data_IF_841611477186
#
_entry.id   IF_841611477186
#
_cell.length_a   1.000
_cell.length_b   1.000
_cell.length_c   1.000
_cell.angle_alpha   90.00
_cell.angle_beta   90.00
_cell.angle_gamma   90.00
#
_symmetry.space_group_name_H-M   'P 1'
#
loop_
_entity.id
_entity.type
_entity.pdbx_description
1 polymer ?
#
# COMPACT_ATOMS: atom_id res chain seq x y z
N UNK A 1 40.73 9.34 -102.61
CA UNK A 1 41.34 9.12 -100.96
C UNK A 1 41.32 10.66 -100.53
N UNK A 2 41.44 11.63 -101.13
CA UNK A 2 41.46 12.68 -100.40
C UNK A 2 40.55 13.27 -98.98
N UNK A 3 39.41 13.17 -100.03
CA UNK A 3 38.26 13.70 -98.88
C UNK A 3 37.70 12.37 -97.87
N UNK A 4 38.68 11.72 -97.23
CA UNK A 4 37.98 10.46 -96.09
C UNK A 4 39.11 10.94 -95.09
N UNK A 5 40.27 11.28 -95.28
CA UNK A 5 41.46 11.88 -94.62
C UNK A 5 40.43 13.53 -93.80
N UNK A 6 39.97 14.01 -94.61
CA UNK A 6 39.27 15.21 -94.20
C UNK A 6 38.01 15.32 -93.59
N UNK A 7 37.10 14.22 -93.67
CA UNK A 7 35.90 13.89 -93.07
C UNK A 7 36.02 12.81 -91.50
N UNK A 8 37.26 12.04 -91.42
CA UNK A 8 37.28 11.30 -90.14
C UNK A 8 37.62 12.18 -88.87
N UNK A 9 38.56 13.59 -88.83
CA UNK A 9 38.70 14.31 -88.06
C UNK A 9 37.47 15.18 -87.55
N UNK A 10 36.85 15.34 -88.73
CA UNK A 10 35.89 16.07 -88.21
C UNK A 10 34.15 15.08 -87.03
N UNK A 11 34.47 13.89 -87.59
CA UNK A 11 33.47 12.80 -86.98
C UNK A 11 34.33 12.38 -85.41
N UNK A 12 35.31 12.71 -85.52
CA UNK A 12 35.80 12.29 -84.15
C UNK A 12 35.77 13.77 -83.52
N UNK A 13 35.73 14.73 -83.96
CA UNK A 13 35.41 16.18 -83.15
C UNK A 13 33.82 16.30 -82.89
N UNK A 14 33.22 15.86 -83.48
CA UNK A 14 31.37 15.51 -83.60
C UNK A 14 31.46 14.47 -82.15
N UNK A 15 32.25 13.05 -81.90
CA UNK A 15 31.66 12.55 -81.44
C UNK A 15 31.99 13.03 -79.87
N UNK A 16 33.56 13.87 -80.11
CA UNK A 16 34.28 14.21 -78.93
C UNK A 16 33.01 14.71 -77.76
N UNK A 17 32.36 15.92 -79.17
CA UNK A 17 31.92 16.80 -78.77
C UNK A 17 30.62 16.36 -78.30
N UNK A 18 29.84 15.65 -78.46
CA UNK A 18 28.44 14.70 -77.70
C UNK A 18 29.15 14.11 -76.27
N UNK A 19 30.14 12.93 -76.71
CA UNK A 19 30.05 13.30 -75.38
C UNK A 19 31.23 13.84 -74.00
N UNK A 20 31.39 15.09 -74.62
CA UNK A 20 31.40 15.93 -73.28
C UNK A 20 30.07 16.56 -73.29
N UNK A 21 28.84 17.06 -74.05
CA UNK A 21 27.79 17.28 -73.62
C UNK A 21 27.07 15.97 -72.63
N UNK A 22 27.30 14.67 -72.96
CA UNK A 22 26.74 13.71 -72.10
C UNK A 22 27.44 13.94 -70.65
N UNK A 23 28.34 13.94 -70.69
CA UNK A 23 29.18 14.07 -69.20
C UNK A 23 29.02 15.54 -68.56
N UNK A 24 29.00 16.71 -69.24
CA UNK A 24 28.45 17.61 -68.45
C UNK A 24 27.44 17.39 -68.19
N UNK A 25 26.23 17.12 -68.26
CA UNK A 25 24.80 16.41 -68.12
C UNK A 25 24.91 15.75 -66.79
N UNK A 26 25.65 14.66 -66.88
CA UNK A 26 25.72 13.75 -66.12
C UNK A 26 26.64 14.06 -64.83
N UNK A 27 27.40 15.35 -65.00
CA UNK A 27 28.22 15.71 -63.83
C UNK A 27 26.98 16.86 -63.05
N UNK A 28 26.06 17.63 -63.55
CA UNK A 28 25.41 17.97 -63.44
C UNK A 28 24.38 17.40 -62.21
N UNK A 29 23.96 16.00 -62.97
CA UNK A 29 22.90 14.70 -62.22
C UNK A 29 23.75 14.67 -60.65
N UNK A 30 24.73 14.63 -61.10
CA UNK A 30 25.93 13.91 -59.70
C UNK A 30 25.90 14.74 -59.10
N UNK A 31 25.70 16.46 -59.16
CA UNK A 31 26.23 17.38 -58.18
C UNK A 31 24.80 17.59 -57.64
N UNK A 32 23.64 17.54 -58.15
CA UNK A 32 22.60 17.49 -57.48
C UNK A 32 22.00 16.67 -56.65
N UNK A 33 22.20 15.73 -57.03
CA UNK A 33 22.33 13.86 -56.26
C UNK A 33 23.04 14.21 -54.67
N UNK A 34 23.94 14.81 -55.28
CA UNK A 34 24.89 14.88 -54.09
C UNK A 34 24.83 16.01 -52.94
N UNK A 35 24.41 16.62 -53.34
CA UNK A 35 23.99 18.26 -52.45
C UNK A 35 22.70 17.90 -51.87
N UNK A 36 21.73 16.85 -52.41
CA UNK A 36 19.96 16.81 -51.85
C UNK A 36 20.40 15.60 -50.84
N UNK A 37 21.62 14.94 -51.07
CA UNK A 37 21.89 13.85 -49.95
C UNK A 37 22.75 13.89 -48.80
N UNK A 38 23.68 15.29 -49.13
CA UNK A 38 24.70 15.98 -47.95
C UNK A 38 23.77 16.83 -47.30
N UNK A 39 22.19 17.48 -47.83
CA UNK A 39 21.48 17.95 -46.51
C UNK A 39 20.44 17.35 -45.97
N UNK A 40 20.06 15.96 -46.87
CA UNK A 40 19.47 14.54 -45.77
C UNK A 40 20.37 14.07 -44.95
N UNK A 41 22.18 14.21 -45.00
CA UNK A 41 22.50 13.38 -43.76
C UNK A 41 22.80 14.86 -42.50
N UNK A 42 22.82 15.76 -42.80
CA UNK A 42 22.92 16.71 -41.91
C UNK A 42 21.60 16.69 -41.03
N UNK A 43 20.30 16.60 -41.89
CA UNK A 43 19.52 16.59 -40.60
C UNK A 43 19.15 15.48 -40.31
N UNK A 44 19.22 14.03 -40.81
CA UNK A 44 19.54 13.14 -39.96
C UNK A 44 20.43 12.99 -38.65
N UNK A 45 21.66 13.46 -38.99
CA UNK A 45 22.49 13.88 -37.65
C UNK A 45 21.79 15.10 -36.63
N UNK A 46 21.36 16.23 -36.91
CA UNK A 46 20.54 16.63 -36.42
C UNK A 46 19.66 15.83 -35.25
N UNK A 47 18.74 15.49 -36.19
CA UNK A 47 18.12 14.52 -35.39
C UNK A 47 18.72 13.48 -34.61
N UNK A 48 19.38 13.10 -34.95
CA UNK A 48 20.39 11.72 -33.87
C UNK A 48 20.63 12.79 -32.60
N UNK A 49 21.07 13.36 -32.54
CA UNK A 49 21.51 14.30 -31.80
C UNK A 49 20.13 14.27 -30.46
N UNK A 50 19.53 15.06 -31.05
CA UNK A 50 17.67 14.98 -30.05
C UNK A 50 17.58 13.94 -29.84
N UNK A 51 17.52 13.20 -30.50
CA UNK A 51 17.22 11.44 -30.06
C UNK A 51 18.03 11.12 -29.25
N UNK A 52 19.13 11.25 -28.74
CA UNK A 52 20.22 10.73 -27.74
C UNK A 52 20.17 11.65 -26.45
N UNK A 53 19.76 12.85 -26.57
CA UNK A 53 19.60 13.57 -25.45
C UNK A 53 17.75 13.02 -24.81
N UNK A 54 17.07 13.15 -25.75
CA UNK A 54 15.67 12.57 -25.36
C UNK A 54 15.87 10.80 -24.69
N UNK A 55 16.87 10.50 -25.08
CA UNK A 55 17.02 8.87 -24.58
C UNK A 55 17.77 9.38 -22.94
N UNK A 56 18.69 9.86 -22.93
CA UNK A 56 19.43 10.15 -21.62
C UNK A 56 18.71 10.90 -20.73
N UNK A 57 17.39 11.93 -21.37
CA UNK A 57 16.69 12.38 -20.01
C UNK A 57 15.39 11.29 -19.83
N UNK A 58 14.97 10.90 -20.64
CA UNK A 58 14.27 9.63 -19.96
C UNK A 58 14.63 8.47 -19.30
N UNK A 59 15.53 8.33 -19.57
CA UNK A 59 17.02 7.51 -18.80
C UNK A 59 16.92 7.69 -17.14
N UNK A 60 17.37 8.78 -16.88
CA UNK A 60 17.37 9.55 -15.82
C UNK A 60 15.80 9.63 -15.21
N UNK A 61 14.60 10.01 -15.95
CA UNK A 61 13.65 10.10 -15.27
C UNK A 61 13.11 8.59 -14.84
N UNK A 62 14.09 7.21 -15.57
CA UNK A 62 12.88 6.36 -15.20
C UNK A 62 13.76 5.57 -13.76
N UNK A 63 15.20 5.96 -13.68
CA UNK A 63 16.28 6.13 -12.61
C UNK A 63 15.41 6.78 -11.55
N UNK A 64 14.70 7.73 -11.72
CA UNK A 64 14.25 8.78 -10.52
C UNK A 64 13.18 7.67 -10.06
N UNK A 65 12.24 7.38 -11.07
CA UNK A 65 11.40 6.63 -10.67
C UNK A 65 11.31 5.22 -9.82
N UNK A 66 12.40 4.64 -10.42
CA UNK A 66 12.79 3.95 -9.68
C UNK A 66 13.22 3.59 -8.41
N UNK A 67 14.26 4.62 -7.84
CA UNK A 67 14.19 5.07 -6.57
C UNK A 67 13.20 5.42 -5.50
N UNK A 68 12.23 6.35 -6.41
CA UNK A 68 10.81 6.63 -5.72
C UNK A 68 9.80 5.56 -5.01
N UNK A 69 9.82 4.10 -6.31
CA UNK A 69 9.12 3.65 -6.33
C UNK A 69 9.69 1.97 -4.39
N UNK A 70 11.30 1.96 -4.77
CA UNK A 70 11.85 1.48 -4.07
C UNK A 70 11.61 2.43 -2.09
N UNK A 71 11.41 3.65 -2.03
CA UNK A 71 11.29 4.14 -0.95
C UNK A 71 9.81 4.07 -0.86
N UNK A 72 8.34 3.78 -1.80
CA UNK A 72 7.24 3.37 -1.05
C UNK A 72 7.29 1.78 -0.90
N UNK A 73 7.65 1.02 -1.43
CA UNK A 73 7.92 -0.08 -1.04
C UNK A 73 8.58 -0.74 0.43
N UNK A 74 9.82 0.45 0.97
CA UNK A 74 10.55 -0.05 2.13
C UNK A 74 9.13 1.10 3.53
N UNK A 75 8.99 1.96 3.06
CA UNK A 75 7.39 2.70 4.02
C UNK A 75 6.67 1.18 3.63
N UNK A 76 5.90 0.65 2.31
CA UNK A 76 4.89 -0.06 2.41
C UNK A 76 4.97 -1.41 3.53
N UNK A 77 6.41 -2.09 3.55
CA UNK A 77 6.96 -3.07 3.81
C UNK A 77 6.71 -2.51 5.58
N UNK A 78 7.04 -1.27 5.93
CA UNK A 78 7.29 -1.21 7.38
C UNK A 78 5.89 -1.00 7.75
N UNK A 79 4.67 -0.34 7.16
CA UNK A 79 3.40 -0.29 7.66
C UNK A 79 2.77 -1.81 7.31
N UNK A 80 3.18 -3.02 6.60
CA UNK A 80 2.65 -4.42 6.60
C UNK A 80 2.97 -5.00 8.30
N UNK A 81 4.32 -4.72 8.50
CA UNK A 81 4.60 -5.43 10.30
C UNK A 81 4.24 -4.40 11.20
N UNK A 82 4.21 -3.26 10.75
CA UNK A 82 3.49 -2.71 12.29
C UNK A 82 1.54 -3.12 12.08
N UNK A 83 0.97 -3.43 10.93
CA UNK A 83 0.08 -3.95 11.04
C UNK A 83 -0.05 -5.27 11.87
N UNK A 84 0.72 -5.83 11.89
CA UNK A 84 0.30 -7.68 12.38
C UNK A 84 0.70 -7.37 13.56
N UNK A 85 1.82 -6.52 14.10
CA UNK A 85 1.78 -6.10 15.32
C UNK A 85 0.60 -5.83 15.93
N UNK A 86 -0.20 -4.54 15.65
CA UNK A 86 -1.23 -3.93 15.79
C UNK A 86 -2.59 -5.15 15.87
N UNK A 87 -2.52 -5.82 14.45
CA UNK A 87 -3.49 -6.95 14.89
C UNK A 87 -3.19 -7.78 16.09
N UNK A 88 -2.54 -8.34 16.50
CA UNK A 88 -1.78 -9.44 17.71
C UNK A 88 -2.16 -8.43 18.49
N UNK A 89 -1.66 -7.13 18.74
CA UNK A 89 -2.03 -6.66 19.89
C UNK A 89 -3.75 -6.33 20.55
N UNK A 90 -4.57 -6.32 18.91
CA UNK A 90 -5.60 -6.37 19.54
C UNK A 90 -6.22 -7.31 19.73
N UNK A 91 -6.28 -8.79 19.31
CA UNK A 91 -6.45 -9.55 19.48
C UNK A 91 -6.38 -10.49 21.17
N UNK A 92 -5.10 -9.96 21.42
CA UNK A 92 -4.76 -10.09 22.56
C UNK A 92 -5.40 -9.33 23.75
N UNK A 93 -6.00 -7.92 23.09
CA UNK A 93 -6.76 -7.60 24.12
C UNK A 93 -7.90 -7.51 24.66
N UNK A 94 -8.52 -8.25 23.11
CA UNK A 94 -9.48 -8.89 23.03
C UNK A 94 -10.06 -10.27 23.83
N UNK A 95 -9.29 -11.10 23.99
CA UNK A 95 -9.14 -12.14 24.79
C UNK A 95 -9.40 -12.02 26.52
N UNK A 96 -8.26 -11.14 26.62
CA UNK A 96 -8.26 -10.52 28.28
C UNK A 96 -9.42 -9.89 28.48
N UNK A 97 -10.42 -8.86 27.61
CA UNK A 97 -11.46 -8.32 27.81
C UNK A 97 -12.66 -9.57 27.95
N UNK A 98 -12.54 -10.52 27.38
CA UNK A 98 -13.56 -11.72 28.04
C UNK A 98 -13.41 -12.44 28.59
N UNK A 99 -12.18 -12.87 29.25
CA UNK A 99 -11.91 -13.15 30.30
C UNK A 99 -12.22 -11.98 32.04
N UNK A 100 -12.26 -10.77 32.07
CA UNK A 100 -12.54 -9.85 32.53
C UNK A 100 -13.85 -10.40 32.72
N UNK A 101 -14.78 -10.18 31.66
CA UNK A 101 -16.29 -10.24 31.35
C UNK A 101 -16.57 -11.21 32.26
N UNK A 102 -16.49 -12.64 32.38
CA UNK A 102 -16.63 -13.63 32.47
C UNK A 102 -16.64 -14.07 34.60
N UNK A 103 -15.44 -13.36 34.56
CA UNK A 103 -14.90 -12.89 35.85
C UNK A 103 -15.91 -12.12 36.46
N UNK A 104 -16.27 -10.93 35.92
CA UNK A 104 -17.31 -10.07 36.31
C UNK A 104 -18.77 -10.65 36.27
N UNK A 105 -19.11 -11.71 35.58
CA UNK A 105 -20.72 -12.59 35.90
C UNK A 105 -20.17 -13.40 37.08
N UNK A 106 -19.20 -14.14 36.89
CA UNK A 106 -18.99 -14.84 38.17
C UNK A 106 -19.10 -14.27 39.43
N UNK A 107 -18.09 -13.08 39.99
CA UNK A 107 -18.69 -12.33 40.67
C UNK A 107 -20.36 -11.68 40.84
N UNK A 108 -20.45 -10.84 40.34
CA UNK A 108 -22.17 -10.85 40.35
C UNK A 108 -22.90 -12.01 40.23
N UNK A 109 -23.06 -13.44 40.11
CA UNK A 109 -23.95 -14.27 40.59
C UNK A 109 -22.90 -14.62 42.21
N UNK A 110 -22.10 -14.85 42.51
CA UNK A 110 -21.95 -14.93 43.89
C UNK A 110 -21.93 -14.04 44.99
N UNK A 111 -22.03 -12.60 44.07
CA UNK A 111 -22.64 -11.06 45.16
C UNK A 111 -23.96 -11.66 45.38
N UNK A 112 -24.94 -12.10 44.54
CA UNK A 112 -26.73 -12.47 44.35
C UNK A 112 -26.91 -13.24 45.35
N UNK A 113 -25.42 -14.55 45.42
CA UNK A 113 -26.10 -15.79 46.19
C UNK A 113 -26.05 -14.84 48.19
N UNK A 114 -24.52 -14.49 47.85
CA UNK A 114 -24.32 -14.20 49.29
C UNK A 114 -25.60 -12.82 49.74
N UNK A 115 -25.80 -12.16 49.04
CA UNK A 115 -26.87 -10.92 49.25
C UNK A 115 -28.48 -11.97 49.79
N UNK A 116 -28.48 -12.88 48.99
CA UNK A 116 -29.94 -14.27 49.95
C UNK A 116 -29.25 -14.59 50.91
N UNK A 117 -28.62 -15.21 50.84
CA UNK A 117 -27.92 -16.00 52.24
C UNK A 117 -28.09 -14.92 53.66
N UNK A 118 -27.42 -13.81 53.29
CA UNK A 118 -27.33 -12.64 53.91
C UNK A 118 -28.86 -12.04 54.82
N UNK A 119 -30.02 -12.05 53.23
CA UNK A 119 -31.43 -11.81 53.64
C UNK A 119 -32.09 -12.87 54.66
N UNK A 120 -31.97 -14.40 54.12
CA UNK A 120 -32.06 -15.41 55.11
C UNK A 120 -31.93 -15.54 56.35
N UNK A 121 -30.25 -15.04 56.48
CA UNK A 121 -30.18 -15.39 57.97
C UNK A 121 -30.91 -14.21 59.17
N UNK A 122 -30.70 -13.28 58.51
CA UNK A 122 -31.60 -12.01 59.10
C UNK A 122 -32.60 -12.14 59.04
N UNK A 123 -33.90 -13.04 58.12
CA UNK A 123 -34.95 -13.51 58.89
C UNK A 123 -35.06 -14.69 60.19
N UNK A 124 -34.14 -15.12 59.87
CA UNK A 124 -33.71 -16.35 60.77
C UNK A 124 -33.60 -16.18 62.35
N UNK A 125 -32.31 -14.79 62.15
CA UNK A 125 -32.54 -14.04 63.86
C UNK A 125 -33.75 -13.24 64.16
N UNK A 126 -34.62 -12.63 63.44
CA UNK A 126 -35.44 -12.22 63.80
C UNK A 126 -36.54 -12.53 64.25
N UNK A 127 -37.36 -13.96 63.90
CA UNK A 127 -37.84 -15.18 64.04
C UNK A 127 -37.19 -16.31 65.21
N UNK A 128 -36.41 -16.12 65.47
CA UNK A 128 -35.25 -16.46 66.71
C UNK A 128 -35.50 -15.17 67.95
N UNK A 129 -35.56 -13.76 67.95
CA UNK A 129 -35.39 -13.11 68.89
C UNK A 129 -37.13 -12.96 69.08
N UNK A 130 -38.22 -13.04 68.59
CA UNK A 130 -39.26 -13.51 68.63
C UNK A 130 -39.62 -14.85 69.56
N UNK A 131 -38.96 -15.76 69.54
CA UNK A 131 -39.42 -16.69 69.79
C UNK A 131 -39.08 -16.82 71.56
N UNK A 132 -37.72 -15.92 71.31
CA UNK A 132 -36.94 -15.68 72.69
C UNK A 132 -37.89 -14.95 73.77
N UNK A 133 -38.58 -13.42 73.30
CA UNK A 133 -39.39 -12.89 73.43
C UNK A 133 -40.47 -13.55 74.26
N UNK A 134 -40.72 -14.74 73.47
CA UNK A 134 -42.31 -15.59 73.85
C UNK A 134 -41.71 -16.53 75.25
N UNK A 135 -40.81 -17.17 75.19
CA UNK A 135 -40.41 -17.94 76.44
C UNK A 135 -40.11 -17.20 77.50
N UNK A 136 -39.52 -16.24 77.25
CA UNK A 136 -39.02 -14.92 78.48
C UNK A 136 -40.19 -14.45 79.01
N UNK A 137 -41.44 -14.46 78.08
CA UNK A 137 -43.18 -13.73 79.21
C UNK A 137 -43.55 -15.34 79.31
N UNK A 138 -43.53 -16.54 79.01
CA UNK A 138 -43.74 -17.07 79.41
C UNK A 138 -43.53 -17.88 80.72
N UNK A 139 -42.12 -17.76 80.59
CA UNK A 139 -41.46 -18.04 82.12
C UNK A 139 -41.48 -16.97 83.19
N UNK A 140 -41.27 -15.88 82.87
CA UNK A 140 -41.91 -14.69 83.65
C UNK A 140 -43.42 -15.12 84.66
N UNK A 141 -44.36 -15.50 83.21
CA UNK A 141 -45.74 -15.82 83.99
C UNK A 141 -46.16 -17.04 84.88
N UNK A 142 -44.66 -17.92 84.94
CA UNK A 142 -44.93 -19.12 85.40
C UNK A 142 -43.91 -19.15 86.94
N UNK A 143 -43.16 -18.11 87.04
CA UNK A 143 -41.91 -18.04 87.94
C UNK A 143 -43.57 -16.95 89.25
N UNK A 144 -44.36 -16.22 88.38
CA UNK A 144 -45.35 -15.45 88.96
C UNK A 144 -46.35 -16.51 89.87
N UNK A 145 -46.23 -17.44 89.29
CA UNK A 145 -47.55 -18.52 89.60
C UNK A 145 -46.77 -19.43 90.67
N UNK A 146 -45.53 -19.47 90.68
CA UNK A 146 -44.95 -20.00 91.96
C UNK A 146 -44.64 -19.12 92.78
N UNK A 147 -44.00 -18.12 92.84
CA UNK A 147 -43.85 -17.43 93.80
C UNK A 147 -44.90 -17.15 94.60
N UNK A 148 -46.55 -17.14 94.52
CA UNK A 148 -47.53 -17.17 95.32
C UNK A 148 -47.85 -18.55 96.43
N UNK A 149 -46.72 -18.84 96.95
CA UNK A 149 -47.34 -20.21 98.32
C UNK A 149 -48.16 -19.11 99.09
N UNK A 150 -48.94 -19.39 99.64
CA UNK A 150 -49.93 -18.74 100.88
C UNK A 150 -49.45 -17.76 102.06
#
# INVERSE_FOLDING_TARGET
MKLFFKIKPLLRSAEAEKEMANMKEEFLKLKEAYAKSEARRKELEEKMVTLLQEKNDLQLQVQAEQDNLCDAEERCEGLIKNKIQMEAKTKELTERLEDEEEMNAELTAKKRKLEDECSELKKDIDDLELTLAKVEKEKHATENKVGHPT
#
